data_IF_345035884274
#
_entry.id   IF_345035884274
#
_cell.length_a   1.000
_cell.length_b   1.000
_cell.length_c   1.000
_cell.angle_alpha   90.00
_cell.angle_beta   90.00
_cell.angle_gamma   90.00
#
_symmetry.space_group_name_H-M   'P 1'
#
loop_
_entity.id
_entity.type
_entity.pdbx_description
1 polymer ?
#
# COMPACT_ATOMS: atom_id res chain seq x y z
N UNK A 1 8.46 0.35 -3.38
CA UNK A 1 7.54 1.67 -2.56
C UNK A 1 8.54 2.39 -1.92
N UNK A 2 8.32 3.39 -1.45
CA UNK A 2 9.09 4.56 -1.15
C UNK A 2 8.25 5.63 0.11
N UNK A 3 9.14 4.89 1.00
CA UNK A 3 8.48 6.03 2.21
C UNK A 3 9.39 7.27 2.08
N UNK A 4 8.77 8.14 2.34
CA UNK A 4 9.40 9.79 1.98
C UNK A 4 9.57 9.88 4.06
N UNK A 5 8.42 9.42 4.76
CA UNK A 5 8.37 10.34 6.08
C UNK A 5 9.23 9.45 7.15
N UNK A 6 9.66 10.53 8.33
CA UNK A 6 10.35 10.15 9.47
C UNK A 6 10.23 9.01 10.15
N UNK A 7 9.58 8.13 9.89
CA UNK A 7 8.53 6.93 10.73
C UNK A 7 8.57 5.77 9.46
N UNK A 8 8.55 4.83 10.50
CA UNK A 8 8.72 3.27 9.78
C UNK A 8 6.81 3.41 9.56
N UNK A 9 6.55 2.67 8.10
CA UNK A 9 5.54 2.33 8.21
C UNK A 9 5.12 0.58 7.66
N UNK A 10 4.22 -0.25 8.12
CA UNK A 10 4.00 -1.47 7.68
C UNK A 10 2.90 -1.76 6.88
N UNK A 11 3.13 -1.97 5.83
CA UNK A 11 2.17 -2.49 4.70
C UNK A 11 1.71 -4.00 5.10
N UNK A 12 0.22 -3.73 5.08
CA UNK A 12 0.16 -5.44 5.57
C UNK A 12 -1.23 -6.14 4.29
N UNK A 13 -1.77 -4.89 3.35
CA UNK A 13 -2.41 -5.44 2.38
C UNK A 13 -2.71 -4.86 1.50
N UNK A 14 -2.62 -5.64 0.21
CA UNK A 14 -2.98 -5.35 -1.83
C UNK A 14 -4.08 -5.40 -1.74
N UNK A 15 -4.80 -4.66 -2.42
CA UNK A 15 -6.19 -4.73 -3.41
C UNK A 15 -6.03 -3.65 -4.47
N UNK A 16 -7.52 -4.61 -5.37
CA UNK A 16 -7.38 -3.61 -6.55
C UNK A 16 -8.49 -2.34 -6.47
N UNK A 17 -9.11 -2.35 -5.27
CA UNK A 17 -9.93 -0.88 -5.36
C UNK A 17 -10.60 -1.39 -3.32
N UNK A 18 -11.10 0.11 -3.42
CA UNK A 18 -11.28 0.31 -1.95
C UNK A 18 -12.57 -0.97 -1.49
N UNK A 19 -13.12 -1.54 -2.13
CA UNK A 19 -14.12 -2.08 -1.92
C UNK A 19 -13.59 -3.78 -2.45
N UNK A 20 -12.36 -3.73 -2.82
CA UNK A 20 -12.14 -4.75 -3.56
C UNK A 20 -11.71 -5.84 -2.26
N UNK A 21 -11.17 -7.11 -2.90
CA UNK A 21 -10.84 -8.32 -1.75
C UNK A 21 -9.12 -8.25 -1.45
N UNK A 22 -8.56 -8.50 -0.54
CA UNK A 22 -7.64 -8.77 -0.38
C UNK A 22 -6.82 -9.64 -1.62
N UNK A 23 -5.57 -9.05 -1.85
CA UNK A 23 -4.31 -9.86 -3.05
C UNK A 23 -4.01 -11.39 -2.75
N UNK A 24 -4.65 -12.56 -3.25
CA UNK A 24 -3.89 -13.70 -2.31
C UNK A 24 -2.34 -13.80 -2.66
N UNK A 25 -1.74 -14.17 -1.27
CA UNK A 25 -0.05 -14.33 -1.32
C UNK A 25 0.53 -13.08 -0.83
N UNK A 26 -0.09 -11.82 -0.47
CA UNK A 26 0.28 -10.28 -0.18
C UNK A 26 1.22 -10.79 1.15
N UNK A 27 2.51 -10.17 1.29
CA UNK A 27 3.49 -10.71 2.17
C UNK A 27 3.41 -9.16 3.02
N UNK A 28 3.32 -9.17 3.93
CA UNK A 28 3.77 -7.77 4.45
C UNK A 28 4.95 -7.16 4.60
N UNK A 29 4.99 -6.19 4.65
CA UNK A 29 6.78 -5.24 4.83
C UNK A 29 6.62 -4.06 5.75
N UNK A 30 7.47 -4.13 6.12
CA UNK A 30 7.85 -2.64 6.89
C UNK A 30 9.11 -2.07 6.10
N UNK A 31 8.92 -0.67 6.47
CA UNK A 31 9.55 0.23 5.39
C UNK A 31 10.22 1.26 6.01
N UNK A 32 11.78 1.05 6.59
CA UNK A 32 12.04 2.28 6.98
C UNK A 32 11.93 3.88 6.73
N UNK A 33 12.09 4.58 7.76
CA UNK A 33 11.86 5.86 7.75
C UNK A 33 13.18 6.33 6.37
N UNK A 34 12.57 7.26 5.38
CA UNK A 34 13.32 7.76 4.11
C UNK A 34 13.62 6.50 3.13
N UNK A 35 13.22 5.15 3.80
CA UNK A 35 14.10 3.85 2.52
C UNK A 35 12.68 3.88 1.67
N UNK A 36 12.92 2.37 1.04
CA UNK A 36 12.52 1.68 -0.05
C UNK A 36 12.53 0.27 -0.01
N UNK A 37 11.47 -0.38 -0.39
CA UNK A 37 11.33 -1.75 -0.33
C UNK A 37 10.61 -2.02 -1.50
N UNK A 38 10.60 -3.29 -1.63
CA UNK A 38 9.86 -4.07 -2.83
C UNK A 38 8.71 -4.66 -2.72
N UNK A 39 7.76 -4.66 -2.80
CA UNK A 39 6.24 -5.31 -2.74
C UNK A 39 6.56 -6.85 -3.58
N UNK A 40 5.97 -7.50 -3.17
CA UNK A 40 5.92 -9.10 -2.87
C UNK A 40 5.19 -9.39 -4.61
N UNK A 41 4.20 -8.66 -4.57
CA UNK A 41 3.58 -8.81 -5.92
C UNK A 41 3.82 -8.00 -6.86
N UNK A 42 3.35 -8.26 -8.35
CA UNK A 42 3.88 -7.51 -9.66
C UNK A 42 2.55 -6.81 -10.04
N UNK A 43 2.59 -5.41 -10.20
CA UNK A 43 2.46 -4.55 -11.45
C UNK A 43 1.35 -5.25 -11.99
N UNK A 44 1.15 -6.40 -12.62
CA UNK A 44 -0.25 -7.09 -13.13
C UNK A 44 -0.63 -7.61 -12.57
N UNK A 45 -0.81 -7.90 -11.36
CA UNK A 45 -1.67 -8.39 -9.96
C UNK A 45 -2.43 -7.12 -9.49
N UNK A 46 -1.21 -6.22 -9.17
CA UNK A 46 -1.79 -5.04 -8.28
C UNK A 46 -2.60 -4.05 -9.13
N UNK A 47 -2.79 -3.82 -10.60
CA UNK A 47 -3.36 -3.30 -11.66
C UNK A 47 -2.80 -1.65 -11.67
N UNK A 48 -3.70 -1.03 -12.39
CA UNK A 48 -3.29 0.42 -12.53
C UNK A 48 -3.77 1.47 -11.51
N UNK A 49 -4.78 0.79 -10.40
CA UNK A 49 -5.13 1.69 -9.20
C UNK A 49 -5.25 0.90 -7.82
N UNK A 50 -4.05 0.46 -7.81
CA UNK A 50 -3.90 -0.67 -6.18
C UNK A 50 -4.38 0.21 -4.80
N UNK A 51 -4.58 -0.39 -4.07
CA UNK A 51 -4.83 0.33 -2.77
C UNK A 51 -3.78 -0.66 -1.83
N UNK A 52 -2.97 -0.35 -0.90
CA UNK A 52 -2.55 -0.60 0.19
C UNK A 52 -2.75 -0.43 1.21
N UNK A 53 -3.27 -1.59 2.10
CA UNK A 53 -3.13 -1.26 3.71
C UNK A 53 -1.96 -1.45 4.57
N UNK A 54 -1.79 -0.19 5.55
CA UNK A 54 -0.99 0.03 6.44
C UNK A 54 -1.49 -0.25 7.73
N UNK A 55 -1.12 -0.48 8.96
CA UNK A 55 -1.02 -0.30 10.52
C UNK A 55 -0.61 0.76 10.60
N UNK A 56 -1.46 1.50 11.72
CA UNK A 56 -1.22 2.63 12.08
C UNK A 56 -1.23 2.43 13.74
N UNK A 57 -0.75 3.56 14.66
CA UNK A 57 -0.74 3.37 16.16
C UNK A 57 -1.69 3.01 16.74
N UNK A 58 -2.47 2.67 16.14
CA UNK A 58 -3.47 2.56 17.24
C UNK A 58 -4.09 1.06 16.58
N UNK A 59 -3.28 0.29 16.14
CA UNK A 59 -3.92 -0.72 15.28
C UNK A 59 -4.94 -0.97 14.40
N UNK A 60 -5.41 0.05 14.01
CA UNK A 60 -6.18 0.59 13.10
C UNK A 60 -5.60 0.21 11.63
N UNK A 61 -6.50 -0.05 10.48
CA UNK A 61 -5.77 -0.59 9.38
C UNK A 61 -6.20 0.60 8.07
N UNK A 62 -5.90 2.07 7.69
CA UNK A 62 -6.06 2.42 7.13
C UNK A 62 -5.76 2.45 5.77
N UNK A 63 -6.49 2.76 4.32
CA UNK A 63 -6.24 1.98 3.31
C UNK A 63 -5.77 3.70 2.26
N UNK A 64 -4.77 3.24 1.43
CA UNK A 64 -4.01 4.27 0.41
C UNK A 64 -4.63 3.81 -1.26
N UNK A 65 -5.46 4.70 -1.42
CA UNK A 65 -5.68 3.75 -2.82
C UNK A 65 -4.55 4.95 -3.88
N UNK A 66 -3.75 4.38 -4.83
CA UNK A 66 -3.36 5.05 -5.81
C UNK A 66 -3.89 4.99 -6.64
N UNK A 67 -3.17 6.20 -7.83
CA UNK A 67 -3.23 5.87 -9.28
C UNK A 67 -1.97 5.93 -10.04
N UNK A 68 -1.58 5.03 -10.88
CA UNK A 68 -0.54 4.57 -11.64
C UNK A 68 -0.28 5.10 -13.05
N UNK A 69 0.38 5.67 -13.33
CA UNK A 69 0.80 5.97 -14.57
C UNK A 69 2.53 4.86 -14.72
N UNK A 70 2.87 4.96 -16.58
CA UNK A 70 4.00 4.26 -16.94
C UNK A 70 5.41 3.83 -15.91
N UNK A 71 5.43 5.30 -14.82
CA UNK A 71 6.56 5.25 -14.36
C UNK A 71 6.61 5.47 -12.78
N UNK A 72 5.04 5.61 -12.33
CA UNK A 72 4.57 6.06 -10.75
C UNK A 72 4.02 5.72 -10.23
N UNK A 73 3.63 5.44 -9.46
CA UNK A 73 1.97 5.60 -8.45
C UNK A 73 2.24 6.81 -7.11
N UNK A 74 1.06 7.19 -7.32
CA UNK A 74 0.75 8.21 -6.48
C UNK A 74 -0.75 8.04 -5.62
N UNK A 75 -0.47 8.69 -4.20
CA UNK A 75 -1.98 8.13 -3.31
C UNK A 75 -2.94 9.12 -3.74
N UNK A 76 -3.97 8.92 -4.31
CA UNK A 76 -4.93 9.73 -4.71
C UNK A 76 -6.61 10.15 -4.14
N UNK A 77 -6.24 8.72 -2.73
CA UNK A 77 -7.26 8.92 -2.03
C UNK A 77 -6.65 7.95 -0.62
N UNK A 78 -7.39 8.68 0.92
CA UNK A 78 -7.22 7.95 1.77
C UNK A 78 -8.62 7.37 2.73
N UNK A 79 -8.45 6.26 2.69
CA UNK A 79 -9.64 5.39 4.04
C UNK A 79 -9.38 5.27 4.96
N UNK A 80 -9.95 5.50 6.00
CA UNK A 80 -9.65 5.34 7.72
C UNK A 80 -9.31 3.53 7.41
N UNK A 81 -10.21 2.77 7.14
CA UNK A 81 -10.94 1.89 7.35
C UNK A 81 -12.15 1.83 8.25
N UNK A 82 -12.91 0.53 8.02
CA UNK A 82 -14.24 0.80 9.13
C UNK A 82 -13.67 -0.72 9.89
#
# INVERSE_FOLDING_TARGET
MHNPTPYYITIVDGLTDLKGKSLEGFTPIMVAPRGQEKLNLTVSTLGASPVLSYINDYGGRPRLKFSCDSRECKVIETDQGN
#
